data_IF_783483705254
#
_entry.id   IF_783483705254
#
_cell.length_a   1.000
_cell.length_b   1.000
_cell.length_c   1.000
_cell.angle_alpha   90.00
_cell.angle_beta   90.00
_cell.angle_gamma   90.00
#
_symmetry.space_group_name_H-M   'P 1'
#
loop_
_entity.id
_entity.type
_entity.pdbx_description
1 polymer ?
#
# COMPACT_ATOMS: atom_id res chain seq x y z
N UNK A 1 9.90 -11.10 4.87
CA UNK A 1 10.07 -9.02 4.57
C UNK A 1 9.28 -8.22 5.03
N UNK A 2 9.99 -7.05 5.85
CA UNK A 2 9.41 -6.02 6.67
C UNK A 2 8.59 -5.13 5.81
N UNK A 3 7.02 -5.18 5.98
CA UNK A 3 6.20 -4.07 6.01
C UNK A 3 6.88 -2.40 5.80
N UNK A 4 7.05 -1.62 4.52
CA UNK A 4 7.87 -0.66 4.19
C UNK A 4 6.82 0.50 5.13
N UNK A 5 7.68 1.67 5.40
CA UNK A 5 7.25 2.68 5.89
C UNK A 5 6.02 3.42 5.21
N UNK A 6 5.22 4.18 5.25
CA UNK A 6 4.59 4.72 4.37
C UNK A 6 5.29 6.68 4.64
N UNK A 7 5.22 7.02 3.57
CA UNK A 7 5.14 8.61 3.39
C UNK A 7 3.87 8.92 4.50
N UNK A 8 4.57 10.32 5.42
CA UNK A 8 3.09 11.09 5.91
C UNK A 8 2.69 11.69 4.77
N UNK A 9 0.89 11.69 4.98
CA UNK A 9 0.40 13.03 4.26
C UNK A 9 0.92 14.59 4.61
N UNK A 10 0.45 14.66 3.30
CA UNK A 10 0.76 16.38 3.06
C UNK A 10 -0.39 16.95 4.29
N UNK A 11 -0.15 17.63 4.85
CA UNK A 11 -1.32 18.45 5.95
C UNK A 11 -2.27 19.59 5.21
N UNK A 12 -3.24 19.19 5.43
CA UNK A 12 -4.39 20.05 4.97
C UNK A 12 -4.12 21.77 5.21
N UNK A 13 -4.23 22.33 3.78
CA UNK A 13 -4.05 23.92 4.34
C UNK A 13 -4.47 24.73 5.06
N UNK A 14 -4.33 25.90 5.89
CA UNK A 14 -5.04 26.63 7.21
C UNK A 14 -5.98 27.31 6.04
N UNK A 15 -5.55 28.05 4.97
CA UNK A 15 -6.39 28.81 3.93
C UNK A 15 -7.54 28.31 2.74
N UNK A 16 -8.51 27.91 2.89
CA UNK A 16 -9.31 26.86 1.63
C UNK A 16 -9.24 27.55 0.26
N UNK A 17 -8.15 28.48 0.25
CA UNK A 17 -8.48 29.27 -1.64
C UNK A 17 -8.95 27.90 -1.79
N UNK A 18 -9.34 27.81 -3.54
CA UNK A 18 -9.32 26.98 -4.51
C UNK A 18 -7.85 26.59 -5.19
N UNK A 19 -6.97 27.65 -5.34
CA UNK A 19 -5.93 27.28 -5.72
C UNK A 19 -4.89 26.60 -4.21
N UNK A 20 -5.38 26.48 -3.03
CA UNK A 20 -4.64 25.88 -2.02
C UNK A 20 -4.46 24.44 -1.80
N UNK A 21 -6.19 24.41 -2.26
CA UNK A 21 -6.84 22.82 -1.98
C UNK A 21 -6.38 22.32 -3.51
N UNK A 22 -6.38 22.60 -4.45
CA UNK A 22 -5.56 22.42 -5.46
C UNK A 22 -4.31 21.65 -5.30
N UNK A 23 -3.47 22.32 -5.15
CA UNK A 23 -2.21 22.31 -4.70
C UNK A 23 -1.61 20.88 -3.68
N UNK A 24 -2.61 20.92 -2.44
CA UNK A 24 -3.22 20.25 -1.64
C UNK A 24 -2.87 18.66 -2.34
N UNK A 25 -4.16 18.70 -3.00
CA UNK A 25 -5.30 17.41 -3.82
C UNK A 25 -3.62 16.94 -4.47
N UNK A 26 -3.00 17.46 -5.35
CA UNK A 26 -2.15 16.95 -5.81
C UNK A 26 -0.83 16.43 -5.58
N UNK A 27 -0.42 17.23 -4.31
CA UNK A 27 0.21 16.39 -3.38
C UNK A 27 -0.54 15.25 -2.72
N UNK A 28 -1.45 15.44 -2.38
CA UNK A 28 -2.05 14.21 -1.28
C UNK A 28 -2.27 12.91 -2.62
N UNK A 29 -2.38 13.12 -3.50
CA UNK A 29 -2.62 12.11 -4.48
C UNK A 29 -1.14 11.46 -5.03
N UNK A 30 -0.04 12.48 -5.10
CA UNK A 30 1.81 12.20 -5.08
C UNK A 30 1.67 11.14 -4.07
N UNK A 31 1.53 11.51 -2.73
CA UNK A 31 1.85 10.52 -1.88
C UNK A 31 0.85 9.34 -1.83
N UNK A 32 -0.32 9.26 -2.22
CA UNK A 32 -0.57 7.99 -2.17
C UNK A 32 -0.27 7.29 -3.41
N UNK A 33 0.27 7.29 -4.62
CA UNK A 33 0.96 6.97 -5.56
C UNK A 33 2.47 6.41 -5.22
N UNK A 34 2.97 7.47 -4.80
CA UNK A 34 4.72 7.04 -3.62
C UNK A 34 3.97 5.80 -2.91
N UNK A 35 3.13 5.89 -2.16
CA UNK A 35 2.95 5.08 -0.79
C UNK A 35 2.34 3.57 -1.47
N UNK A 36 1.84 3.95 -2.84
CA UNK A 36 1.27 2.28 -3.56
C UNK A 36 2.41 1.77 -3.97
N UNK A 37 3.89 2.54 -4.55
CA UNK A 37 5.09 1.84 -5.09
C UNK A 37 5.60 1.21 -4.39
N UNK A 38 5.54 1.91 -3.23
CA UNK A 38 6.35 0.93 -1.81
C UNK A 38 6.00 0.32 -1.46
N UNK A 39 4.61 0.14 -1.44
CA UNK A 39 3.47 -0.91 -0.47
C UNK A 39 3.80 -2.29 -1.93
N UNK A 40 3.72 -2.34 -3.50
CA UNK A 40 4.17 -2.71 -4.35
C UNK A 40 4.30 -4.60 -4.24
N UNK A 41 5.91 -4.41 -3.33
CA UNK A 41 6.72 -5.43 -3.19
C UNK A 41 6.49 -5.98 -2.33
N UNK A 42 5.63 -5.63 -1.12
CA UNK A 42 5.15 -6.21 -0.03
C UNK A 42 4.64 -7.03 -0.06
N UNK A 43 3.25 -6.51 -0.94
CA UNK A 43 1.90 -6.78 -0.81
C UNK A 43 2.53 -7.93 -2.26
N UNK A 44 2.85 -8.18 -3.02
CA UNK A 44 3.29 -9.12 -3.89
C UNK A 44 4.19 -10.34 -3.22
N UNK A 45 5.20 -10.28 -2.53
CA UNK A 45 5.46 -11.34 -1.56
C UNK A 45 4.68 -12.04 -0.46
N UNK A 46 3.61 -11.14 0.17
CA UNK A 46 2.54 -11.42 0.97
C UNK A 46 1.57 -12.13 0.16
N UNK A 47 1.24 -11.86 -1.05
CA UNK A 47 0.13 -13.03 -1.75
C UNK A 47 1.18 -14.38 -1.83
N UNK A 48 2.85 -13.95 -2.64
CA UNK A 48 3.23 -15.36 -2.64
C UNK A 48 3.53 -16.26 -1.59
N UNK A 49 3.21 -15.70 -0.52
CA UNK A 49 3.93 -16.34 0.91
C UNK A 49 1.86 -17.09 1.20
N UNK A 50 0.88 -16.38 1.45
CA UNK A 50 -0.57 -16.85 0.88
C UNK A 50 -0.64 -17.90 0.16
N UNK A 51 -0.61 -17.43 -1.39
CA UNK A 51 -0.26 -18.59 -1.96
C UNK A 51 -0.02 -20.39 -1.92
N UNK A 52 1.13 -20.17 -1.13
CA UNK A 52 2.12 -21.39 -0.59
C UNK A 52 0.95 -22.28 1.10
N UNK A 53 1.23 -21.07 1.42
CA UNK A 53 0.21 -21.71 2.41
C UNK A 53 -0.96 -22.28 1.74
N UNK A 54 -1.89 -21.64 1.19
CA UNK A 54 -3.25 -22.43 0.61
C UNK A 54 -2.72 -24.03 0.03
N UNK A 55 -1.69 -23.90 -0.62
CA UNK A 55 -1.15 -25.12 -1.51
C UNK A 55 -0.71 -26.18 -0.19
N UNK A 56 -0.05 -25.62 0.67
CA UNK A 56 0.42 -26.47 1.80
C UNK A 56 -1.02 -27.05 2.52
N UNK A 57 -1.43 -26.13 3.12
CA UNK A 57 -3.02 -26.29 3.55
C UNK A 57 -4.16 -27.67 2.57
N UNK A 58 -4.14 -27.63 1.42
CA UNK A 58 -4.44 -28.48 0.66
C UNK A 58 -4.06 -29.75 0.19
N UNK A 59 -2.48 -29.74 0.20
CA UNK A 59 -1.97 -30.86 0.53
C UNK A 59 -1.97 -31.61 1.88
N UNK A 60 -2.18 -31.14 2.70
CA UNK A 60 -2.32 -31.88 4.25
C UNK A 60 -4.55 -32.21 4.39
N UNK A 61 -4.92 -31.77 3.72
CA UNK A 61 -6.12 -31.92 3.34
C UNK A 61 -6.81 -33.11 2.76
N UNK A 62 -5.48 -33.17 1.93
CA UNK A 62 -5.43 -34.80 0.75
C UNK A 62 -4.81 -36.10 1.59
N UNK A 63 -4.42 -35.60 2.80
CA UNK A 63 -3.54 -37.00 3.67
C UNK A 63 -2.39 -37.43 3.29
N UNK A 64 -1.64 -36.06 2.28
CA UNK A 64 -0.31 -36.62 1.64
C UNK A 64 0.57 -36.29 2.91
#
# INVERSE_FOLDING_TARGET
>A
MKKPKLLKLPKMPKSRTPAALEKYAKRLEATHAANKRRLAPYEAAKKKVESIRDRIQKLREKGV
#
